data_IF_243150026393
#
_entry.id   IF_243150026393
#
_cell.length_a   1.000
_cell.length_b   1.000
_cell.length_c   1.000
_cell.angle_alpha   90.00
_cell.angle_beta   90.00
_cell.angle_gamma   90.00
#
_symmetry.space_group_name_H-M   'P 1'
#
loop_
_entity.id
_entity.type
_entity.pdbx_description
1 polymer ?
#
# COMPACT_ATOMS: atom_id res chain seq x y z
N UNK A 1 16.58 -5.09 9.31
CA UNK A 1 15.78 -5.43 7.53
C UNK A 1 14.18 -4.29 7.70
N UNK A 2 13.70 -4.45 9.07
CA UNK A 2 12.45 -3.54 8.82
C UNK A 2 12.37 -2.45 9.09
N UNK A 3 13.49 -1.89 9.80
CA UNK A 3 13.99 -0.81 10.04
C UNK A 3 14.11 0.18 8.38
N UNK A 4 14.74 -1.12 8.36
CA UNK A 4 15.37 -0.22 6.47
C UNK A 4 14.01 0.05 5.83
N UNK A 5 13.46 -0.75 5.89
CA UNK A 5 11.93 -1.08 4.86
C UNK A 5 11.36 0.39 5.22
N UNK A 6 11.38 0.47 7.06
CA UNK A 6 10.62 1.50 7.26
C UNK A 6 11.45 3.52 7.07
N UNK A 7 12.69 2.95 6.58
CA UNK A 7 13.17 4.48 5.90
C UNK A 7 13.03 4.55 4.60
N UNK A 8 12.68 3.58 3.81
CA UNK A 8 12.60 3.97 2.31
C UNK A 8 10.68 4.43 2.52
N UNK A 9 9.95 3.65 3.62
CA UNK A 9 8.28 4.31 3.01
C UNK A 9 7.99 5.56 3.86
N UNK A 10 9.28 6.30 4.49
CA UNK A 10 9.16 7.27 5.17
C UNK A 10 7.98 6.81 6.72
N UNK A 11 8.23 5.51 7.02
CA UNK A 11 7.62 5.69 8.73
C UNK A 11 8.49 5.67 9.75
N UNK A 12 9.95 5.72 9.45
CA UNK A 12 11.30 5.77 9.87
C UNK A 12 11.98 7.03 9.78
N UNK A 13 11.68 8.12 10.37
CA UNK A 13 11.71 8.32 12.08
C UNK A 13 10.13 9.08 11.89
N UNK A 14 9.35 8.84 11.19
CA UNK A 14 7.96 9.77 11.29
C UNK A 14 6.95 9.42 12.11
N UNK A 15 6.86 8.30 12.03
CA UNK A 15 5.86 7.06 13.14
C UNK A 15 6.59 6.56 14.46
N UNK A 16 7.60 5.86 14.04
CA UNK A 16 8.40 4.91 14.87
C UNK A 16 9.40 5.77 16.06
N UNK A 17 9.61 6.81 15.25
CA UNK A 17 10.93 7.78 16.10
C UNK A 17 12.03 6.82 15.23
N UNK A 18 13.52 7.50 16.34
CA UNK A 18 14.56 7.43 15.88
C UNK A 18 14.99 8.36 15.25
N UNK A 19 16.85 8.18 15.15
CA UNK A 19 17.37 8.93 14.69
C UNK A 19 17.81 8.90 13.25
N UNK A 20 17.47 9.27 12.09
CA UNK A 20 18.41 9.10 10.85
C UNK A 20 19.14 9.87 10.60
N UNK A 21 20.49 9.07 10.23
CA UNK A 21 21.63 10.08 9.63
C UNK A 21 21.87 9.29 7.97
N UNK A 22 22.32 10.70 7.38
CA UNK A 22 22.31 10.49 6.04
C UNK A 22 20.98 11.09 5.21
N UNK A 23 20.96 10.21 4.05
CA UNK A 23 19.41 10.50 3.24
C UNK A 23 19.36 9.07 2.12
N UNK A 24 17.95 9.17 2.91
CA UNK A 24 17.08 8.16 1.80
C UNK A 24 16.19 8.91 0.67
N UNK A 25 16.32 8.40 -0.29
CA UNK A 25 15.65 8.69 -1.43
C UNK A 25 14.59 8.24 -2.14
N UNK A 26 13.57 8.26 -2.81
CA UNK A 26 12.65 7.48 -3.94
C UNK A 26 12.16 8.48 -5.05
N UNK A 27 12.28 8.18 -5.87
CA UNK A 27 12.23 8.65 -7.05
C UNK A 27 12.35 10.27 -6.86
N UNK A 28 13.85 10.38 -6.48
CA UNK A 28 13.98 11.82 -6.58
C UNK A 28 13.28 12.56 -5.00
N UNK A 29 12.38 12.06 -4.47
CA UNK A 29 12.36 12.72 -3.14
C UNK A 29 12.80 12.22 -2.09
N UNK A 30 12.92 12.86 -0.98
CA UNK A 30 13.71 12.47 0.13
C UNK A 30 12.41 12.21 1.55
N UNK A 31 12.86 11.14 1.94
CA UNK A 31 11.65 10.64 2.97
C UNK A 31 11.65 11.10 3.99
N UNK A 32 12.47 12.02 4.52
CA UNK A 32 12.91 12.65 5.55
C UNK A 32 12.14 14.09 5.52
N UNK A 33 11.78 14.74 4.33
CA UNK A 33 10.92 15.83 3.79
C UNK A 33 9.67 15.78 3.25
N UNK A 34 9.39 14.08 3.28
CA UNK A 34 8.12 14.21 2.79
C UNK A 34 7.43 13.00 3.66
N UNK A 35 6.08 13.54 4.29
CA UNK A 35 5.18 12.47 5.32
C UNK A 35 5.23 10.71 4.12
N UNK A 36 5.22 9.87 4.79
CA UNK A 36 4.53 8.63 3.93
C UNK A 36 3.00 8.66 3.36
N UNK A 37 2.14 9.52 3.49
CA UNK A 37 1.63 9.59 2.72
C UNK A 37 1.42 10.51 1.11
N UNK A 38 2.59 11.12 1.05
CA UNK A 38 3.50 12.15 -0.22
C UNK A 38 4.25 11.22 -0.95
N UNK A 39 4.26 9.83 -0.34
CA UNK A 39 5.02 8.92 -0.84
C UNK A 39 4.65 7.27 -1.54
N UNK A 40 3.08 7.54 -0.76
CA UNK A 40 2.34 6.65 -0.92
C UNK A 40 1.48 6.00 -2.75
N UNK A 41 2.03 7.02 -3.50
CA UNK A 41 2.24 6.86 -4.71
C UNK A 41 3.28 5.95 -5.69
N UNK A 42 4.56 6.31 -4.53
CA UNK A 42 6.05 5.65 -5.11
C UNK A 42 6.38 4.30 -4.35
N UNK A 43 5.64 4.37 -3.24
CA UNK A 43 6.18 3.15 -2.25
C UNK A 43 5.21 2.38 -1.59
N UNK A 44 4.58 1.03 -2.08
CA UNK A 44 3.96 0.22 -1.14
C UNK A 44 4.80 -0.56 -0.29
N UNK A 45 4.07 -1.11 1.23
CA UNK A 45 4.36 -1.86 1.74
C UNK A 45 3.69 -3.31 2.13
N UNK A 46 4.06 -4.08 1.71
CA UNK A 46 3.65 -5.67 2.24
C UNK A 46 3.85 -5.96 3.80
N UNK A 47 3.25 -6.06 4.60
CA UNK A 47 3.16 -6.39 5.75
C UNK A 47 3.63 -7.63 6.23
N UNK A 48 4.11 -8.21 7.30
CA UNK A 48 4.62 -10.00 7.51
C UNK A 48 3.34 -11.06 7.67
N UNK A 49 2.27 -10.12 8.67
CA UNK A 49 1.25 -10.52 9.02
C UNK A 49 -0.02 -10.06 8.24
N UNK A 50 -0.31 -10.70 7.18
CA UNK A 50 -1.83 -10.16 5.76
C UNK A 50 -2.95 -9.69 6.81
N UNK A 51 -2.94 -10.29 7.53
CA UNK A 51 -4.78 -10.26 8.32
C UNK A 51 -4.50 -8.47 9.25
N UNK A 52 -2.92 -8.26 9.31
CA UNK A 52 -2.69 -6.70 9.92
C UNK A 52 -2.97 -5.75 8.75
N UNK A 53 -2.81 -6.05 7.69
CA UNK A 53 -3.26 -5.52 6.34
C UNK A 53 -4.63 -5.09 5.59
N UNK A 54 -5.48 -5.81 6.18
CA UNK A 54 -6.60 -6.10 5.70
C UNK A 54 -7.61 -5.13 6.47
N UNK A 55 -8.88 -4.42 5.35
CA UNK A 55 -9.43 -3.44 6.29
C UNK A 55 -11.08 -3.28 5.66
N UNK A 56 -11.29 -4.35 4.50
CA UNK A 56 -12.65 -4.60 4.19
C UNK A 56 -13.04 -6.22 4.22
N UNK A 57 -14.33 -6.77 3.97
CA UNK A 57 -14.80 -7.72 4.06
C UNK A 57 -14.67 -8.68 3.15
N UNK A 58 -14.23 -8.38 1.58
CA UNK A 58 -13.77 -8.98 0.58
C UNK A 58 -12.75 -8.98 0.28
N UNK A 59 -12.22 -9.96 -0.76
CA UNK A 59 -11.03 -9.71 -1.86
C UNK A 59 -11.27 -9.02 -2.83
N UNK A 60 -12.39 -8.54 -3.07
CA UNK A 60 -13.08 -7.49 -4.58
C UNK A 60 -12.41 -6.07 -3.60
N UNK A 61 -13.30 -5.76 -2.46
CA UNK A 61 -13.50 -4.83 -1.65
C UNK A 61 -12.20 -4.29 -1.28
N UNK A 62 -11.37 -4.93 -1.01
CA UNK A 62 -9.93 -4.60 -0.49
C UNK A 62 -9.27 -4.39 -2.06
N UNK A 63 -9.64 -4.33 -2.75
CA UNK A 63 -8.46 -4.04 -4.29
C UNK A 63 -8.79 -3.04 -4.67
N UNK A 64 -10.42 -3.17 -4.76
CA UNK A 64 -11.34 -1.76 -5.08
C UNK A 64 -10.53 -0.14 -3.99
N UNK A 65 -10.44 -0.55 -2.70
CA UNK A 65 -10.56 0.13 -1.42
C UNK A 65 -9.57 1.44 -1.68
N UNK A 66 -8.00 0.93 -2.07
CA UNK A 66 -7.15 2.09 -2.54
C UNK A 66 -6.94 2.96 -3.44
N UNK A 67 -7.96 2.35 -4.44
CA UNK A 67 -8.70 3.20 -5.52
C UNK A 67 -9.64 4.53 -4.95
N UNK A 68 -10.56 3.82 -4.20
CA UNK A 68 -11.71 4.32 -3.72
C UNK A 68 -11.32 5.60 -2.58
N UNK A 69 -9.99 5.69 -1.94
CA UNK A 69 -9.27 6.49 -1.35
C UNK A 69 -8.47 7.69 -2.21
N UNK A 70 -8.13 7.21 -3.71
CA UNK A 70 -7.63 8.26 -4.57
C UNK A 70 -8.67 8.60 -5.38
N UNK A 71 -10.11 8.45 -4.96
CA UNK A 71 -11.01 8.86 -5.81
C UNK A 71 -11.38 8.64 -7.30
N UNK A 72 -10.75 7.30 -7.40
CA UNK A 72 -10.76 6.85 -9.21
C UNK A 72 -12.27 6.80 -9.25
N UNK A 73 -12.51 7.05 -10.60
CA UNK A 73 -13.72 6.94 -11.19
C UNK A 73 -14.14 4.86 -11.02
N UNK A 74 -15.35 4.76 -10.78
CA UNK A 74 -15.71 3.54 -10.69
C UNK A 74 -15.83 2.55 -11.70
N UNK A 75 -15.58 3.09 -12.92
CA UNK A 75 -15.30 2.51 -14.47
C UNK A 75 -14.09 1.74 -14.44
N UNK A 76 -13.15 2.71 -14.26
CA UNK A 76 -11.32 2.32 -13.87
C UNK A 76 -11.52 1.64 -12.91
N UNK A 77 -12.10 1.63 -11.99
CA UNK A 77 -11.64 0.42 -10.50
C UNK A 77 -12.22 -0.75 -11.13
N UNK A 78 -13.46 -0.69 -11.63
CA UNK A 78 -13.94 -2.08 -11.55
C UNK A 78 -13.13 -2.79 -13.09
N UNK A 79 -12.48 -2.28 -13.83
CA UNK A 79 -11.42 -2.67 -14.80
C UNK A 79 -10.53 -3.35 -14.25
N UNK A 80 -9.22 -2.37 -13.30
CA UNK A 80 -8.08 -2.86 -12.84
C UNK A 80 -8.34 -3.58 -11.72
N UNK A 81 -9.59 -3.84 -10.69
CA UNK A 81 -9.76 -4.94 -10.16
C UNK A 81 -9.89 -6.42 -11.29
N UNK A 82 -10.75 -6.41 -12.07
CA UNK A 82 -10.37 -7.54 -13.01
C UNK A 82 -8.91 -7.82 -13.04
N UNK A 83 -8.75 -6.73 -14.15
CA UNK A 83 -7.08 -7.01 -14.73
C UNK A 83 -6.10 -7.64 -12.89
N UNK A 84 -6.61 -7.28 -12.22
CA UNK A 84 -5.36 -7.29 -10.95
C UNK A 84 -5.55 -8.91 -10.56
N UNK A 85 -7.11 -9.00 -10.08
CA UNK A 85 -7.78 -10.66 -9.91
C UNK A 85 -7.01 -11.77 -10.96
N UNK A 86 -7.15 -11.41 -12.54
CA UNK A 86 -6.68 -12.43 -13.39
C UNK A 86 -4.85 -12.29 -13.41
N UNK A 87 -4.19 -11.16 -13.11
CA UNK A 87 -2.83 -11.22 -13.13
C UNK A 87 -2.21 -12.10 -11.77
N UNK A 88 -3.17 -12.09 -10.41
CA UNK A 88 -2.89 -12.98 -9.58
C UNK A 88 -3.33 -14.38 -9.72
N UNK A 89 -4.29 -14.54 -10.39
CA UNK A 89 -4.99 -15.83 -10.25
C UNK A 89 -6.25 -15.89 -8.77
N UNK A 90 -6.64 -14.79 -8.39
CA UNK A 90 -7.93 -14.58 -7.71
C UNK A 90 -9.04 -14.68 -7.98
N UNK A 91 -9.58 -15.00 -9.03
CA UNK A 91 -10.70 -14.99 -9.69
C UNK A 91 -11.91 -15.95 -9.06
N UNK A 92 -11.51 -17.05 -8.56
CA UNK A 92 -12.57 -17.40 -7.54
C UNK A 92 -12.49 -17.33 -5.83
N UNK A 93 -11.54 -16.68 -5.75
CA UNK A 93 -11.67 -15.70 -4.63
C UNK A 93 -12.28 -14.64 -4.44
N UNK A 94 -12.82 -13.81 -5.46
CA UNK A 94 -13.47 -12.47 -5.69
C UNK A 94 -13.95 -12.17 -4.42
N UNK A 95 -14.76 -12.87 -4.11
CA UNK A 95 -16.11 -12.92 -2.76
C UNK A 95 -15.62 -13.37 -1.33
N UNK A 96 -14.55 -14.01 -0.95
CA UNK A 96 -14.30 -14.76 -0.41
C UNK A 96 -13.78 -13.57 0.75
N UNK A 97 -14.61 -14.05 1.90
CA UNK A 97 -13.97 -13.56 3.33
C UNK A 97 -12.60 -13.34 3.20
N UNK A 98 -11.95 -11.62 3.89
CA UNK A 98 -11.15 -11.85 4.62
C UNK A 98 -10.44 -12.19 6.02
N UNK A 99 -12.04 -12.74 6.94
CA UNK A 99 -12.21 -13.41 7.73
C UNK A 99 -12.71 -14.58 8.41
#
# INVERSE_FOLDING_TARGET
KSTLLGAVNGLVPHFTGGTLYGTVTVDGRTTAGHPPRELADVVGVVGQDPLDGFVTDTVEEELAYAMEQLAIPPAVMRKRVEETLDLLGLADLRHRALY
#
